data_IF_207560476583
#
_entry.id   IF_207560476583
#
_cell.length_a   1.000
_cell.length_b   1.000
_cell.length_c   1.000
_cell.angle_alpha   90.00
_cell.angle_beta   90.00
_cell.angle_gamma   90.00
#
_symmetry.space_group_name_H-M   'P 1'
#
loop_
_entity.id
_entity.type
_entity.pdbx_description
1 polymer ?
#
# COMPACT_ATOMS: atom_id res chain seq x y z
N UNK A 1 2.80 15.97 -38.78
CA UNK A 1 2.14 17.40 -38.78
C UNK A 1 0.53 17.29 -38.56
N UNK A 2 -0.38 16.39 -38.90
CA UNK A 2 -1.74 16.03 -38.98
C UNK A 2 -2.47 15.52 -37.85
N UNK A 3 -1.78 14.64 -36.85
CA UNK A 3 -1.97 14.35 -35.55
C UNK A 3 -3.20 14.47 -34.71
N UNK A 4 -3.36 15.64 -34.34
CA UNK A 4 -4.25 16.11 -33.45
C UNK A 4 -5.96 16.21 -34.57
N UNK A 5 -5.85 16.42 -35.56
CA UNK A 5 -6.67 16.56 -36.04
C UNK A 5 -6.94 15.23 -36.89
N UNK A 6 -6.26 13.79 -37.08
CA UNK A 6 -6.82 12.94 -36.94
C UNK A 6 -7.40 12.43 -35.75
N UNK A 7 -7.01 12.93 -34.60
CA UNK A 7 -7.82 12.33 -32.87
C UNK A 7 -8.56 12.69 -33.19
N UNK A 8 -9.30 14.44 -33.34
CA UNK A 8 -10.58 14.91 -33.27
C UNK A 8 -11.65 14.26 -33.91
N UNK A 9 -11.32 13.90 -35.73
CA UNK A 9 -11.91 13.23 -36.40
C UNK A 9 -12.44 11.90 -35.69
N UNK A 10 -11.23 10.82 -35.23
CA UNK A 10 -11.11 9.90 -34.78
C UNK A 10 -12.72 9.46 -33.41
N UNK A 11 -12.33 10.57 -32.91
CA UNK A 11 -13.35 10.84 -31.79
C UNK A 11 -14.96 11.10 -32.29
N UNK A 12 -15.55 11.64 -33.26
CA UNK A 12 -16.37 11.68 -33.95
C UNK A 12 -17.21 10.43 -34.11
N UNK A 13 -16.86 8.86 -33.93
CA UNK A 13 -17.19 7.83 -34.15
C UNK A 13 -17.70 7.51 -33.05
N UNK A 14 -18.96 6.37 -33.00
CA UNK A 14 -19.95 6.26 -31.69
C UNK A 14 -19.00 5.08 -31.17
N UNK A 15 -18.02 4.43 -32.05
CA UNK A 15 -17.69 2.76 -31.46
C UNK A 15 -16.43 3.48 -30.20
N UNK A 16 -16.85 2.71 -28.88
CA UNK A 16 -16.25 3.49 -28.07
C UNK A 16 -14.58 2.33 -27.70
N UNK A 17 -14.82 1.61 -28.76
CA UNK A 17 -13.17 1.25 -28.59
C UNK A 17 -12.36 1.75 -29.67
N UNK A 18 -12.36 2.14 -31.19
CA UNK A 18 -12.58 3.11 -31.68
C UNK A 18 -12.09 4.21 -30.57
N UNK A 19 -12.45 5.42 -30.08
CA UNK A 19 -12.33 6.15 -29.17
C UNK A 19 -11.37 6.17 -28.40
N UNK A 20 -11.34 5.06 -27.33
CA UNK A 20 -10.22 3.98 -26.60
C UNK A 20 -9.18 4.09 -27.27
N UNK A 21 -8.80 3.53 -27.93
CA UNK A 21 -7.86 3.66 -28.64
C UNK A 21 -7.10 4.80 -29.58
N UNK A 22 -8.11 5.79 -30.07
CA UNK A 22 -7.45 6.70 -30.48
C UNK A 22 -6.97 7.93 -29.11
N UNK A 23 -7.50 7.46 -27.95
CA UNK A 23 -7.23 8.20 -27.07
C UNK A 23 -5.76 7.85 -26.27
N UNK A 24 -5.30 6.28 -26.31
CA UNK A 24 -4.12 5.67 -26.16
C UNK A 24 -3.30 6.17 -26.77
N UNK A 25 -3.54 6.04 -28.50
CA UNK A 25 -2.44 6.72 -29.34
C UNK A 25 -2.27 8.35 -29.23
N UNK A 26 -3.03 8.82 -29.12
CA UNK A 26 -3.23 10.71 -28.51
C UNK A 26 -2.35 10.78 -27.09
N UNK A 27 -2.15 9.89 -25.98
CA UNK A 27 -1.45 10.36 -25.17
C UNK A 27 0.02 10.02 -25.60
N UNK A 28 0.41 8.67 -26.14
CA UNK A 28 1.56 8.66 -26.76
C UNK A 28 1.99 9.77 -27.86
N UNK A 29 1.58 10.77 -28.57
CA UNK A 29 1.73 11.80 -29.34
C UNK A 29 1.93 12.96 -28.26
N UNK A 30 1.65 12.75 -26.35
CA UNK A 30 1.26 14.14 -25.60
C UNK A 30 0.15 15.14 -26.11
N UNK A 31 -0.96 14.54 -26.85
CA UNK A 31 -1.92 15.26 -27.34
C UNK A 31 -2.36 16.58 -26.63
N UNK A 32 -2.83 17.51 -26.81
CA UNK A 32 -3.01 18.74 -25.80
C UNK A 32 -4.75 18.27 -25.40
N UNK A 33 -5.25 17.95 -26.64
CA UNK A 33 -6.81 17.92 -26.18
C UNK A 33 -6.95 16.40 -25.88
N UNK A 34 -5.99 15.47 -26.01
CA UNK A 34 -6.13 13.95 -25.04
C UNK A 34 -6.41 14.84 -23.47
N UNK A 35 -5.21 15.35 -23.23
CA UNK A 35 -4.93 15.51 -21.89
C UNK A 35 -6.12 16.39 -21.42
N UNK A 36 -6.88 17.64 -22.14
CA UNK A 36 -7.93 18.12 -21.77
C UNK A 36 -8.73 17.20 -21.80
N UNK A 37 -9.38 16.24 -22.32
CA UNK A 37 -10.45 15.34 -22.43
C UNK A 37 -10.32 14.40 -21.08
N UNK A 38 -9.22 14.08 -20.65
CA UNK A 38 -8.62 13.11 -19.61
C UNK A 38 -9.32 14.21 -18.34
N UNK A 39 -8.47 15.23 -18.33
CA UNK A 39 -9.20 16.60 -17.05
C UNK A 39 -10.48 16.45 -17.22
N UNK A 40 -11.62 16.71 -18.57
CA UNK A 40 -13.22 17.12 -18.02
C UNK A 40 -13.66 15.50 -17.57
N UNK A 41 -12.73 14.59 -17.75
CA UNK A 41 -13.48 13.49 -17.65
C UNK A 41 -13.09 12.84 -15.74
N UNK A 42 -12.06 13.39 -15.53
CA UNK A 42 -11.38 12.91 -14.15
C UNK A 42 -12.54 14.25 -13.18
N UNK A 43 -12.82 15.31 -13.53
CA UNK A 43 -13.67 16.37 -12.59
C UNK A 43 -14.89 16.16 -12.94
N UNK A 44 -15.68 15.27 -13.56
CA UNK A 44 -17.40 15.41 -13.95
C UNK A 44 -17.58 14.11 -12.80
N UNK A 45 -18.33 14.95 -12.01
CA UNK A 45 -19.29 14.16 -10.95
C UNK A 45 -20.40 13.22 -11.75
N UNK A 46 -20.56 13.44 -12.52
CA UNK A 46 -21.63 12.44 -13.50
C UNK A 46 -21.48 11.30 -14.43
N UNK A 47 -19.72 11.40 -14.06
CA UNK A 47 -19.28 10.22 -14.92
C UNK A 47 -19.14 8.81 -13.72
N UNK A 48 -19.00 7.88 -14.19
CA UNK A 48 -18.87 6.56 -13.24
C UNK A 48 -17.41 6.55 -12.97
N UNK A 49 -17.15 6.40 -11.21
CA UNK A 49 -16.33 6.45 -10.67
C UNK A 49 -14.91 5.79 -11.36
N UNK A 50 -14.88 5.04 -11.81
CA UNK A 50 -13.98 3.50 -12.93
C UNK A 50 -13.77 4.52 -13.99
N UNK A 51 -14.61 5.66 -14.85
CA UNK A 51 -13.75 6.21 -15.56
C UNK A 51 -12.69 7.00 -15.00
N UNK A 52 -13.39 7.59 -13.92
CA UNK A 52 -12.94 9.11 -13.25
C UNK A 52 -11.44 8.30 -13.18
N UNK A 53 -11.14 7.32 -12.58
CA UNK A 53 -10.00 6.59 -11.73
C UNK A 53 -9.47 6.51 -13.11
N UNK A 54 -9.61 6.02 -14.11
CA UNK A 54 -8.85 5.55 -15.13
C UNK A 54 -7.92 6.60 -16.22
N UNK A 55 -8.96 7.77 -16.13
CA UNK A 55 -8.85 8.94 -16.22
C UNK A 55 -7.40 9.19 -15.28
N UNK A 56 -7.71 9.73 -14.18
CA UNK A 56 -6.44 10.39 -13.77
C UNK A 56 -5.32 9.16 -13.72
N UNK A 57 -5.43 8.22 -13.59
CA UNK A 57 -4.08 7.15 -13.63
C UNK A 57 -3.72 7.62 -15.08
N UNK A 58 -4.49 7.84 -16.22
CA UNK A 58 -3.99 8.30 -17.35
C UNK A 58 -2.82 9.26 -17.48
N UNK A 59 -3.23 10.23 -16.79
CA UNK A 59 -2.65 11.62 -16.28
C UNK A 59 -1.19 11.41 -15.36
N UNK A 60 -1.58 10.98 -14.75
CA UNK A 60 -0.30 10.57 -13.83
C UNK A 60 0.96 9.40 -13.83
N UNK A 61 0.35 8.47 -15.35
CA UNK A 61 1.19 8.04 -16.42
C UNK A 61 2.13 9.15 -17.03
N UNK A 62 1.79 10.28 -17.14
CA UNK A 62 2.48 11.41 -18.45
C UNK A 62 3.08 12.49 -17.85
N UNK A 63 2.71 12.29 -16.33
CA UNK A 63 3.10 13.17 -15.36
C UNK A 63 3.72 14.66 -15.85
N UNK A 64 2.05 15.49 -16.47
CA UNK A 64 2.33 16.94 -16.72
C UNK A 64 2.42 17.46 -15.56
N UNK A 65 3.29 18.71 -15.90
CA UNK A 65 3.53 19.61 -14.57
C UNK A 65 2.38 19.87 -13.78
N UNK A 66 1.61 20.35 -14.19
CA UNK A 66 0.33 21.25 -13.40
C UNK A 66 -0.63 20.12 -13.55
N UNK A 67 -0.88 18.86 -13.36
CA UNK A 67 -1.36 17.89 -12.69
C UNK A 67 -1.56 18.03 -11.05
N UNK A 68 -0.50 18.24 -10.18
CA UNK A 68 -0.54 18.09 -8.54
C UNK A 68 -1.72 19.19 -8.46
N UNK A 69 -2.09 20.20 -9.07
CA UNK A 69 -2.97 21.37 -8.91
C UNK A 69 -4.57 20.66 -8.79
N UNK A 70 -4.62 20.06 -10.08
CA UNK A 70 -5.72 19.09 -10.31
C UNK A 70 -6.02 17.72 -9.14
N UNK A 71 -4.97 17.17 -8.92
CA UNK A 71 -4.65 16.19 -7.81
C UNK A 71 -5.13 16.32 -6.83
N UNK A 72 -4.76 17.88 -6.32
CA UNK A 72 -4.94 18.27 -4.72
C UNK A 72 -6.63 18.42 -4.52
N UNK A 73 -6.88 19.15 -5.85
CA UNK A 73 -8.40 19.62 -5.90
C UNK A 73 -9.36 18.31 -5.83
N UNK A 74 -9.02 16.88 -6.46
CA UNK A 74 -9.36 15.63 -6.70
C UNK A 74 -9.54 15.07 -5.05
N UNK A 75 -8.63 15.21 -4.37
CA UNK A 75 -8.23 14.58 -3.27
C UNK A 75 -9.45 14.92 -1.98
N UNK A 76 -9.92 15.83 -2.32
CA UNK A 76 -11.71 16.11 -1.25
C UNK A 76 -12.56 15.19 -2.41
N UNK A 77 -12.69 14.24 -3.12
CA UNK A 77 -13.42 13.97 -3.29
C UNK A 77 -13.28 12.63 -3.00
N UNK A 78 -14.30 11.90 -2.26
CA UNK A 78 -14.13 10.62 -1.68
C UNK A 78 -13.56 8.99 -2.95
N UNK A 79 -14.70 9.86 -3.94
CA UNK A 79 -15.00 8.58 -5.49
C UNK A 79 -13.39 8.46 -5.87
N UNK A 80 -12.63 9.09 -6.08
CA UNK A 80 -11.36 9.63 -6.70
C UNK A 80 -10.29 9.67 -5.61
N UNK A 81 -10.03 10.30 -4.76
CA UNK A 81 -9.58 10.89 -3.48
C UNK A 81 -8.09 9.40 -3.61
N UNK A 82 -8.21 8.43 -3.13
CA UNK A 82 -6.86 7.20 -3.25
C UNK A 82 -5.90 7.59 -4.52
N UNK A 83 -6.51 7.38 -5.67
CA UNK A 83 -6.08 7.54 -6.69
C UNK A 83 -4.91 8.88 -7.25
N UNK A 84 -5.91 10.03 -6.63
CA UNK A 84 -5.71 11.42 -6.54
C UNK A 84 -4.12 11.63 -5.69
N UNK A 85 -4.42 10.79 -4.24
CA UNK A 85 -3.19 11.31 -3.27
C UNK A 85 -1.85 10.15 -3.81
N UNK A 86 -2.09 8.99 -4.45
CA UNK A 86 -0.93 8.27 -4.69
C UNK A 86 -0.42 8.51 -6.29
N UNK A 87 -1.17 9.78 -6.65
CA UNK A 87 -0.61 10.52 -7.97
C UNK A 87 0.12 11.45 -7.94
N UNK A 88 -0.23 12.29 -6.47
CA UNK A 88 0.70 13.30 -6.10
C UNK A 88 2.28 12.25 -5.62
N UNK A 89 2.28 11.28 -5.44
CA UNK A 89 3.51 10.95 -5.07
C UNK A 89 4.36 10.84 -6.50
N UNK A 90 4.03 10.35 -7.28
CA UNK A 90 5.14 10.97 -8.58
C UNK A 90 5.75 12.48 -9.32
N UNK A 91 4.68 13.36 -8.00
CA UNK A 91 5.78 14.44 -8.34
C UNK A 91 6.71 14.61 -6.70
N UNK A 92 7.62 15.60 -6.93
CA UNK A 92 8.88 16.01 -5.80
C UNK A 92 9.16 17.01 -5.39
N UNK A 93 7.50 18.05 -5.47
CA UNK A 93 8.08 19.34 -4.77
C UNK A 93 7.46 19.39 -3.71
N UNK A 94 8.09 19.86 -2.80
CA UNK A 94 7.87 19.76 -1.08
C UNK A 94 6.58 20.74 -0.98
N UNK A 95 6.15 21.38 -1.40
CA UNK A 95 4.73 22.29 -1.13
C UNK A 95 3.72 21.14 -1.31
N UNK A 96 3.76 20.22 -2.22
CA UNK A 96 2.50 18.99 -2.33
C UNK A 96 2.32 18.05 -1.08
N UNK A 97 3.48 18.11 -0.04
CA UNK A 97 3.65 17.73 1.49
C UNK A 97 2.69 18.36 2.12
N UNK A 98 3.14 20.23 2.01
CA UNK A 98 2.59 21.11 2.95
C UNK A 98 0.91 20.73 2.68
N UNK A 99 0.57 21.20 1.57
CA UNK A 99 -0.70 21.03 1.11
C UNK A 99 -1.83 19.67 1.31
N UNK A 100 -0.46 18.52 1.20
CA UNK A 100 -1.38 17.20 1.87
C UNK A 100 -1.81 17.45 3.32
N UNK A 101 -1.01 18.02 3.85
CA UNK A 101 -1.22 18.51 5.40
C UNK A 101 -1.94 18.89 5.69
N UNK A 102 -1.92 19.89 5.26
CA UNK A 102 -3.27 21.18 5.05
C UNK A 102 -4.54 20.43 5.27
N UNK A 103 -4.78 19.44 4.34
CA UNK A 103 -6.07 19.06 4.00
C UNK A 103 -6.45 17.31 4.85
N UNK A 104 -5.30 17.46 5.33
CA UNK A 104 -5.13 15.96 6.49
C UNK A 104 -6.91 15.57 6.84
N UNK A 105 -7.43 16.29 7.41
CA UNK A 105 -8.62 16.29 8.37
C UNK A 105 -9.53 16.17 7.62
N UNK A 106 -9.30 16.99 6.50
CA UNK A 106 -10.61 16.76 5.62
C UNK A 106 -10.65 15.31 5.01
N UNK A 107 -9.91 14.26 5.30
CA UNK A 107 -9.85 13.65 4.43
C UNK A 107 -10.53 12.08 5.08
N UNK A 108 -10.98 11.25 4.45
CA UNK A 108 -11.87 10.18 4.33
C UNK A 108 -10.94 9.08 5.58
N UNK A 109 -11.25 8.52 6.25
CA UNK A 109 -10.61 7.60 7.11
C UNK A 109 -9.48 7.00 6.75
N UNK A 110 -9.71 6.17 4.82
CA UNK A 110 -8.80 5.61 4.15
C UNK A 110 -7.74 6.73 3.04
N UNK A 111 -8.34 7.97 3.03
CA UNK A 111 -7.78 9.09 2.50
C UNK A 111 -6.51 9.11 3.35
N UNK A 112 -6.68 9.40 4.28
CA UNK A 112 -5.76 9.50 5.17
C UNK A 112 -4.71 8.58 5.79
N UNK A 113 -4.89 7.59 5.22
CA UNK A 113 -4.13 6.18 5.25
C UNK A 113 -2.99 6.61 3.86
N UNK A 114 -4.14 6.93 3.11
CA UNK A 114 -3.33 6.77 1.80
C UNK A 114 -2.11 8.45 1.75
N UNK A 115 -2.67 9.43 2.34
CA UNK A 115 -1.98 10.59 2.83
C UNK A 115 -0.24 10.06 3.43
N UNK A 116 -0.82 9.79 4.46
CA UNK A 116 0.28 9.15 5.16
C UNK A 116 1.45 8.17 4.74
N UNK A 117 1.00 7.53 3.60
CA UNK A 117 1.52 6.62 2.42
C UNK A 117 2.62 7.56 1.77
N UNK A 118 1.58 8.71 1.19
CA UNK A 118 2.34 9.54 0.02
C UNK A 118 3.49 10.36 0.65
N UNK A 119 3.30 11.16 2.07
CA UNK A 119 3.87 11.92 2.88
C UNK A 119 5.44 11.18 3.40
N UNK A 120 4.97 9.44 3.37
CA UNK A 120 6.11 8.94 3.77
C UNK A 120 7.00 8.62 3.08
N UNK A 121 6.78 8.60 1.66
CA UNK A 121 7.54 8.28 0.67
C UNK A 121 8.38 9.01 0.43
N UNK A 122 8.94 9.78 0.87
CA UNK A 122 10.56 11.58 0.46
C UNK A 122 10.78 11.73 1.73
N UNK A 123 11.78 12.09 1.95
CA UNK A 123 12.69 12.15 3.50
C UNK A 123 11.95 14.00 3.46
N UNK A 124 11.75 14.66 2.84
CA UNK A 124 11.65 16.02 2.99
C UNK A 124 9.95 16.30 3.12
N UNK A 125 8.70 15.23 3.01
CA UNK A 125 7.28 14.97 3.65
C UNK A 125 7.31 14.77 4.63
N UNK A 126 7.99 13.49 4.98
CA UNK A 126 8.03 12.94 6.28
C UNK A 126 8.81 13.50 7.11
N UNK A 127 9.73 14.56 7.17
CA UNK A 127 10.16 15.63 8.32
C UNK A 127 8.64 16.20 8.41
N UNK A 128 8.13 16.65 7.31
CA UNK A 128 6.97 17.65 7.87
C UNK A 128 5.38 16.95 8.17
N UNK A 129 5.53 16.01 7.81
CA UNK A 129 5.04 14.91 8.70
C UNK A 129 4.48 14.41 10.28
N UNK A 130 6.01 14.26 10.45
CA UNK A 130 6.41 14.20 11.86
C UNK A 130 6.25 15.42 12.53
N UNK A 131 6.79 16.83 11.93
CA UNK A 131 6.42 18.28 12.57
C UNK A 131 4.80 18.03 13.16
N UNK A 132 3.80 18.09 11.53
CA UNK A 132 2.77 17.56 12.44
C UNK A 132 2.46 17.17 13.15
N UNK A 133 2.82 15.51 13.53
CA UNK A 133 2.34 14.92 14.88
C UNK A 133 2.84 15.37 15.77
N UNK A 134 4.64 15.78 15.89
CA UNK A 134 4.71 16.53 17.13
C UNK A 134 4.04 17.57 17.54
N UNK A 135 3.43 18.88 16.52
CA UNK A 135 2.96 19.64 16.66
C UNK A 135 1.55 19.45 16.98
N UNK A 136 0.91 18.19 17.12
CA UNK A 136 -0.09 17.48 17.49
C UNK A 136 -1.26 17.99 16.43
N UNK A 137 -1.28 18.11 15.14
CA UNK A 137 -2.36 18.63 14.47
C UNK A 137 -2.81 17.41 13.34
N UNK A 138 -1.78 16.11 13.74
CA UNK A 138 -1.80 15.21 13.23
C UNK A 138 -1.95 14.01 14.93
N UNK A 139 -2.96 12.99 15.07
CA UNK A 139 -2.54 11.91 16.47
C UNK A 139 -1.75 11.29 16.13
N UNK A 140 -0.80 11.00 16.64
CA UNK A 140 0.13 9.88 16.38
C UNK A 140 -0.62 8.41 16.69
N UNK A 141 -1.93 8.33 17.26
CA UNK A 141 -2.51 7.36 16.65
C UNK A 141 -2.60 6.79 15.45
N UNK A 142 -2.77 7.85 14.46
CA UNK A 142 -3.26 7.86 13.09
C UNK A 142 -1.74 7.31 11.76
N UNK A 143 -1.12 6.89 12.82
CA UNK A 143 0.05 5.95 12.48
C UNK A 143 0.14 4.84 12.41
N UNK A 144 0.59 4.07 11.31
CA UNK A 144 0.73 2.51 10.95
C UNK A 144 1.62 1.80 10.95
N UNK A 145 1.53 0.40 11.29
CA UNK A 145 2.94 -0.34 11.35
C UNK A 145 3.25 0.45 9.74
N UNK A 146 2.90 0.26 8.85
CA UNK A 146 2.99 0.04 7.71
C UNK A 146 3.63 1.89 7.28
N UNK A 147 2.75 2.94 7.94
CA UNK A 147 4.05 3.88 7.83
C UNK A 147 5.27 3.96 8.85
N UNK A 148 5.06 3.55 9.69
CA UNK A 148 6.09 3.79 10.54
C UNK A 148 7.16 2.63 9.46
N UNK A 149 7.22 1.58 9.30
CA UNK A 149 7.87 1.12 8.50
C UNK A 149 8.42 1.71 6.92
N UNK A 150 7.50 2.45 6.60
CA UNK A 150 8.02 3.45 5.34
C UNK A 150 8.95 4.54 5.90
N UNK A 151 8.85 5.05 6.84
CA UNK A 151 9.32 6.28 7.37
C UNK A 151 11.36 5.41 7.96
N UNK A 152 10.54 4.35 8.50
CA UNK A 152 11.96 3.77 8.95
C UNK A 152 12.76 3.40 7.54
N UNK A 153 12.21 3.62 6.34
CA UNK A 153 12.62 2.61 5.25
C UNK A 153 13.19 4.00 4.28
N UNK A 154 13.17 5.45 5.14
CA UNK A 154 13.74 6.57 4.32
C UNK A 154 15.46 6.39 4.80
N UNK A 155 15.64 5.41 5.64
CA UNK A 155 17.33 5.42 5.67
C UNK A 155 17.82 6.77 6.69
N UNK A 156 16.83 7.51 7.29
CA UNK A 156 17.79 8.76 7.53
C UNK A 156 17.52 9.14 9.07
N UNK A 157 18.65 9.19 9.55
CA UNK A 157 18.95 9.12 10.99
C UNK A 157 17.75 10.17 12.17
N UNK A 158 17.24 11.50 11.07
CA UNK A 158 16.55 12.40 11.83
C UNK A 158 14.89 11.51 11.83
N UNK A 159 14.60 11.45 10.97
CA UNK A 159 13.46 10.44 10.42
C UNK A 159 13.29 9.63 11.76
N UNK A 160 14.43 8.51 12.02
CA UNK A 160 14.41 7.44 12.70
C UNK A 160 14.12 7.66 14.10
N UNK A 161 15.02 8.66 14.67
CA UNK A 161 14.78 8.94 15.85
C UNK A 161 13.49 9.63 15.87
N UNK A 162 12.88 10.54 15.64
CA UNK A 162 11.66 11.32 15.62
C UNK A 162 10.51 9.76 15.39
N UNK A 163 10.78 9.49 15.08
CA UNK A 163 9.68 8.14 14.78
C UNK A 163 10.22 7.16 15.99
N UNK A 164 11.01 6.87 16.39
CA UNK A 164 11.09 6.16 17.91
C UNK A 164 10.49 6.88 19.14
N UNK A 165 10.65 8.41 18.98
CA UNK A 165 9.72 8.78 19.99
C UNK A 165 8.57 9.22 19.95
N UNK A 166 7.86 9.23 18.76
CA UNK A 166 6.65 9.21 18.46
C UNK A 166 5.87 8.01 18.45
N UNK A 167 6.61 6.71 18.11
CA UNK A 167 5.36 5.52 17.77
C UNK A 167 6.34 4.54 18.63
N UNK A 168 7.79 4.65 19.46
CA UNK A 168 8.60 3.82 19.68
C UNK A 168 9.38 3.28 18.65
N UNK A 169 9.39 1.88 19.24
CA UNK A 169 10.22 0.96 18.67
C UNK A 169 9.81 0.51 17.72
N UNK A 170 9.70 0.55 16.33
CA UNK A 170 8.92 -0.21 14.71
C UNK A 170 9.09 -1.78 14.72
N UNK A 171 10.67 -2.12 15.12
CA UNK A 171 10.59 -3.90 15.20
C UNK A 171 11.27 -3.96 16.57
N UNK A 172 10.84 -5.13 16.80
CA UNK A 172 10.98 -6.33 18.25
C UNK A 172 11.96 -6.90 18.04
N UNK A 173 12.87 -6.90 19.03
CA UNK A 173 14.46 -7.65 19.71
C UNK A 173 13.95 -8.52 19.50
N UNK A 174 15.11 -9.67 18.86
CA UNK A 174 15.06 -11.08 18.83
C UNK A 174 14.81 -11.43 20.28
N UNK A 175 14.82 -11.14 21.59
CA UNK A 175 14.80 -11.58 22.29
C UNK A 175 13.28 -11.56 23.13
N UNK A 176 12.74 -10.21 22.71
CA UNK A 176 11.45 -9.58 22.93
C UNK A 176 10.83 -10.20 22.27
N UNK A 177 10.67 -11.15 20.84
CA UNK A 177 10.15 -11.94 19.69
C UNK A 177 10.69 -13.40 20.00
N UNK A 178 11.34 -14.01 21.35
CA UNK A 178 11.68 -15.00 21.62
C UNK A 178 10.89 -15.13 22.76
N UNK A 179 10.66 -14.44 23.45
CA UNK A 179 10.12 -13.79 25.21
C UNK A 179 8.54 -14.20 24.67
N UNK A 180 7.80 -13.68 22.97
CA UNK A 180 6.34 -13.68 22.80
C UNK A 180 6.26 -15.02 22.34
N UNK A 181 7.65 -15.84 21.56
CA UNK A 181 6.93 -17.19 21.25
C UNK A 181 6.46 -18.09 22.27
N UNK A 182 7.53 -18.47 23.28
CA UNK A 182 6.90 -18.68 24.30
C UNK A 182 5.89 -18.68 25.75
N UNK A 183 5.52 -17.39 25.75
CA UNK A 183 4.59 -16.61 26.14
C UNK A 183 3.17 -17.40 25.24
N UNK A 184 2.93 -17.18 23.79
CA UNK A 184 1.92 -17.24 22.95
C UNK A 184 1.83 -19.32 23.10
N UNK A 185 3.31 -20.57 22.99
CA UNK A 185 3.11 -21.71 22.85
C UNK A 185 2.33 -21.85 24.21
N UNK A 186 3.08 -21.25 25.02
CA UNK A 186 2.37 -21.79 26.54
C UNK A 186 0.85 -21.36 26.76
N UNK A 187 -0.37 -20.63 25.83
CA UNK A 187 -1.75 -20.04 26.21
C UNK A 187 -1.98 -21.23 24.72
N UNK A 188 -1.55 -21.79 23.84
CA UNK A 188 -1.89 -22.51 22.97
C UNK A 188 -1.74 -24.54 23.00
N UNK A 189 -2.44 -24.27 24.36
CA UNK A 189 -2.72 -25.99 24.68
C UNK A 189 -3.76 -26.75 23.56
N UNK A 190 -3.50 -27.78 23.61
CA UNK A 190 -4.28 -28.58 22.53
C UNK A 190 -5.99 -28.36 23.34
N UNK A 191 -6.04 -28.68 24.77
CA UNK A 191 -7.63 -27.98 25.18
C UNK A 191 -8.16 -26.35 24.71
N UNK A 192 -6.76 -25.56 24.95
CA UNK A 192 -7.40 -24.53 24.40
C UNK A 192 -7.22 -24.09 22.96
N UNK A 193 -7.11 -24.52 22.17
CA UNK A 193 -7.33 -24.69 20.68
C UNK A 193 -8.52 -25.44 20.71
N UNK A 194 -8.89 -26.34 21.16
CA UNK A 194 -10.06 -27.37 20.86
C UNK A 194 -11.51 -26.80 21.50
N UNK A 195 -11.26 -25.99 22.31
CA UNK A 195 -11.98 -25.04 22.21
C UNK A 195 -12.65 -23.67 22.05
N UNK A 196 -11.29 -23.38 21.28
CA UNK A 196 -11.39 -22.23 20.46
C UNK A 196 -12.70 -21.89 19.46
N UNK A 197 -13.19 -20.49 19.11
CA UNK A 197 -14.14 -20.03 18.42
C UNK A 197 -13.52 -19.89 17.09
N UNK A 198 -13.70 -20.80 16.18
CA UNK A 198 -12.87 -20.94 14.56
C UNK A 198 -14.05 -19.75 13.63
N UNK A 199 -14.87 -19.81 14.00
CA UNK A 199 -16.10 -17.94 13.50
C UNK A 199 -15.37 -17.35 13.74
N UNK A 200 -15.01 -16.80 14.76
CA UNK A 200 -14.27 -15.41 15.09
C UNK A 200 -13.27 -15.31 15.14
N UNK A 201 -12.10 -16.58 14.44
CA UNK A 201 -10.80 -16.68 13.97
C UNK A 201 -10.83 -16.30 12.55
N UNK A 202 -11.75 -16.71 11.99
CA UNK A 202 -12.16 -16.24 10.23
C UNK A 202 -12.61 -14.93 9.65
N UNK A 203 -12.81 -14.16 11.16
CA UNK A 203 -13.24 -12.81 11.03
C UNK A 203 -12.10 -12.16 11.38
N UNK A 204 -11.45 -12.69 12.04
CA UNK A 204 -9.78 -12.17 12.36
C UNK A 204 -8.99 -12.14 11.45
N UNK A 205 -9.04 -13.25 10.64
CA UNK A 205 -8.16 -13.63 9.74
C UNK A 205 -8.75 -12.70 8.32
N UNK A 206 -9.56 -12.85 8.22
CA UNK A 206 -10.76 -11.64 7.24
C UNK A 206 -10.10 -10.23 7.24
N UNK A 207 -9.69 -9.67 8.29
CA UNK A 207 -9.56 -8.25 8.98
C UNK A 207 -8.06 -8.23 8.97
N UNK A 208 -7.04 -8.84 9.19
CA UNK A 208 -6.04 -8.87 9.63
C UNK A 208 -4.92 -9.42 8.40
N UNK A 209 -5.08 -10.62 7.88
CA UNK A 209 -4.18 -11.45 6.69
C UNK A 209 -5.32 -11.31 5.47
N UNK A 210 -6.64 -11.55 5.42
CA UNK A 210 -7.05 -11.81 4.21
C UNK A 210 -6.55 -10.79 2.76
N UNK A 211 -6.07 -9.55 3.53
CA UNK A 211 -5.85 -8.86 2.00
C UNK A 211 -4.55 -8.90 1.36
N UNK A 212 -3.50 -9.63 1.93
CA UNK A 212 -2.16 -10.34 1.60
C UNK A 212 -2.45 -11.90 0.81
N UNK A 213 -3.03 -12.89 2.17
CA UNK A 213 -2.89 -14.00 1.80
C UNK A 213 -4.48 -14.59 1.73
N UNK A 214 -4.25 -15.74 1.25
CA UNK A 214 -5.83 -16.72 0.71
C UNK A 214 -5.59 -17.79 1.96
N UNK A 215 -6.76 -18.38 2.08
CA UNK A 215 -6.98 -19.55 2.61
C UNK A 215 -8.10 -20.00 2.63
N UNK A 216 -8.12 -21.33 2.55
CA UNK A 216 -9.52 -22.11 1.85
C UNK A 216 -10.17 -21.21 0.43
N UNK A 217 -9.42 -20.69 -0.10
CA UNK A 217 -9.68 -20.07 -1.23
C UNK A 217 -10.46 -18.78 -1.22
N UNK A 218 -10.30 -18.03 -0.12
CA UNK A 218 -10.52 -16.73 0.05
C UNK A 218 -9.41 -16.07 0.38
N UNK A 219 -9.72 -14.30 -0.06
CA UNK A 219 -8.09 -13.67 0.08
C UNK A 219 -7.32 -13.10 -0.76
N UNK A 220 -6.65 -12.93 -0.49
CA UNK A 220 -5.50 -11.75 -1.70
C UNK A 220 -4.08 -12.76 -1.87
N UNK A 221 -3.41 -12.34 -3.10
CA UNK A 221 -2.21 -12.98 -3.55
C UNK A 221 -0.82 -12.54 -3.79
N UNK A 222 -0.91 -11.51 -2.39
CA UNK A 222 0.42 -10.87 -2.28
C UNK A 222 1.39 -11.77 -1.80
N UNK A 223 0.71 -12.16 -0.86
CA UNK A 223 1.56 -13.34 -0.03
C UNK A 223 1.31 -14.63 -0.30
N UNK A 224 1.40 -15.66 0.13
CA UNK A 224 1.39 -17.35 -0.34
C UNK A 224 -0.40 -17.90 0.16
N UNK A 225 -0.67 -18.66 -0.67
CA UNK A 225 -1.54 -19.50 0.11
C UNK A 225 -1.35 -19.94 0.68
N UNK A 226 -1.72 -19.94 2.09
CA UNK A 226 -2.01 -20.22 3.34
C UNK A 226 -2.79 -22.24 3.89
N UNK A 227 -3.61 -22.06 2.28
CA UNK A 227 -4.09 -23.57 2.58
C UNK A 227 -3.41 -24.76 2.51
N UNK A 228 -2.39 -25.08 1.67
CA UNK A 228 -1.11 -25.90 1.97
C UNK A 228 0.04 -25.59 2.37
N UNK A 229 0.10 -24.67 3.42
CA UNK A 229 1.46 -24.29 4.56
C UNK A 229 1.26 -25.08 5.40
N UNK A 230 2.81 -25.49 6.03
CA UNK A 230 2.47 -25.86 7.54
C UNK A 230 1.80 -25.39 8.64
N UNK A 231 1.05 -24.92 8.33
CA UNK A 231 0.13 -23.94 9.36
C UNK A 231 -0.44 -25.23 10.60
N UNK A 232 -0.70 -26.45 10.48
CA UNK A 232 -0.62 -27.14 11.79
C UNK A 232 0.68 -27.63 12.15
N UNK A 233 1.49 -27.20 12.21
CA UNK A 233 2.49 -27.12 13.17
C UNK A 233 2.95 -25.45 13.86
N UNK A 234 2.54 -25.60 15.19
CA UNK A 234 2.17 -24.21 16.05
C UNK A 234 3.38 -23.53 16.07
N UNK A 235 4.96 -24.56 16.36
CA UNK A 235 5.32 -23.76 16.22
C UNK A 235 6.25 -22.80 14.52
N UNK A 236 6.04 -23.23 13.69
CA UNK A 236 5.90 -22.51 12.01
C UNK A 236 5.23 -21.80 12.65
N UNK A 237 3.75 -21.35 12.63
CA UNK A 237 2.73 -20.77 13.05
C UNK A 237 2.79 -19.34 13.19
N UNK A 238 3.03 -19.34 14.57
CA UNK A 238 3.75 -18.60 15.76
C UNK A 238 5.24 -17.65 15.50
N UNK A 239 5.85 -18.83 14.61
CA UNK A 239 7.04 -17.93 14.07
C UNK A 239 6.81 -16.89 12.96
N UNK A 240 5.96 -17.18 12.23
CA UNK A 240 5.51 -16.56 11.02
C UNK A 240 4.45 -15.70 11.51
N UNK A 241 3.78 -15.49 12.72
CA UNK A 241 3.12 -14.81 13.23
C UNK A 241 4.06 -13.44 14.11
N UNK A 242 5.18 -13.88 14.50
CA UNK A 242 5.87 -12.96 15.35
C UNK A 242 6.86 -12.16 14.95
N UNK A 243 8.03 -13.14 14.38
CA UNK A 243 8.64 -12.39 13.20
C UNK A 243 8.66 -13.09 11.47
N UNK A 244 7.86 -12.39 11.03
CA UNK A 244 7.75 -12.60 9.50
C UNK A 244 8.96 -12.35 8.92
N UNK A 245 10.09 -11.66 9.24
CA UNK A 245 11.45 -11.52 8.55
C UNK A 245 11.90 -12.17 8.94
N UNK A 246 11.82 -13.46 9.94
CA UNK A 246 13.22 -14.25 10.31
C UNK A 246 13.29 -15.54 9.00
N UNK A 247 12.53 -15.48 7.94
CA UNK A 247 12.72 -16.38 7.13
C UNK A 247 12.08 -15.77 5.86
N UNK A 248 12.67 -14.83 4.84
CA UNK A 248 11.78 -14.71 3.84
C UNK A 248 12.58 -15.65 2.54
N UNK A 249 11.15 -16.54 2.08
CA UNK A 249 11.30 -16.93 0.97
C UNK A 249 11.39 -16.17 -0.30
N UNK A 250 12.60 -16.38 -1.00
CA UNK A 250 13.32 -15.79 -2.12
C UNK A 250 12.01 -15.06 -3.39
N UNK A 251 10.78 -15.98 -3.50
CA UNK A 251 9.78 -15.70 -3.97
C UNK A 251 8.79 -14.41 -3.51
N UNK A 252 9.00 -13.89 -2.42
CA UNK A 252 8.41 -13.03 -1.36
C UNK A 252 9.68 -11.85 -0.71
N UNK A 253 10.78 -11.78 -0.88
CA UNK A 253 11.65 -10.68 -1.19
C UNK A 253 11.77 -9.60 -1.82
N UNK A 254 11.20 -8.73 -0.59
CA UNK A 254 11.10 -7.22 -1.08
C UNK A 254 12.23 -6.62 -2.00
N UNK A 255 12.27 -5.78 -2.44
CA UNK A 255 12.85 -4.42 -3.13
C UNK A 255 12.51 -3.48 -2.52
N UNK A 256 13.77 -2.59 -2.05
CA UNK A 256 13.39 -1.03 -2.26
C UNK A 256 14.29 -0.48 -3.07
N UNK A 257 13.57 0.63 -4.21
CA UNK A 257 13.98 1.25 -4.59
C UNK A 257 13.97 2.62 -3.95
N UNK A 258 14.84 3.77 -4.58
CA UNK A 258 15.23 4.97 -4.62
C UNK A 258 14.66 5.48 -6.24
N UNK A 259 14.23 6.32 -6.42
CA UNK A 259 13.78 6.94 -7.92
C UNK A 259 14.58 7.92 -7.85
N UNK A 260 14.90 8.57 -8.85
CA UNK A 260 15.95 9.95 -9.37
C UNK A 260 15.22 11.07 -8.74
N UNK A 261 14.14 11.30 -8.53
CA UNK A 261 13.28 11.93 -7.63
C UNK A 261 13.28 11.84 -6.07
N UNK A 262 14.09 11.36 -5.39
CA UNK A 262 14.22 10.61 -4.15
C UNK A 262 12.53 10.36 -3.65
N UNK A 263 11.71 9.36 -4.47
CA UNK A 263 10.98 8.62 -3.93
C UNK A 263 11.26 7.25 -3.56
N UNK A 264 10.76 6.63 -2.68
CA UNK A 264 11.15 5.53 -1.78
C UNK A 264 10.02 4.90 -2.14
N UNK A 265 10.34 3.53 -3.05
CA UNK A 265 9.07 2.44 -3.28
C UNK A 265 9.46 1.24 -2.68
N UNK A 266 9.19 0.92 -1.16
CA UNK A 266 9.05 -1.11 -1.20
C UNK A 266 7.83 -1.97 -1.65
N UNK A 267 8.30 -2.60 -2.03
CA UNK A 267 7.29 -3.53 -2.60
C UNK A 267 8.05 -5.31 -2.71
N UNK A 268 7.25 -5.96 -3.37
CA UNK A 268 7.69 -7.40 -4.63
C UNK A 268 7.57 -6.87 -5.91
N UNK A 269 8.27 -7.30 -6.05
CA UNK A 269 8.85 -7.38 -7.87
C UNK A 269 8.13 -8.53 -8.45
N UNK A 270 7.16 -7.53 -9.12
CA UNK A 270 6.05 -9.00 -9.43
C UNK A 270 6.26 -9.14 -11.33
N UNK A 271 6.71 -8.40 -12.08
CA UNK A 271 7.16 -8.49 -13.20
C UNK A 271 8.63 -7.19 -14.10
N UNK A 272 9.38 -7.52 -14.42
CA UNK A 272 10.24 -6.98 -15.09
C UNK A 272 10.31 -6.95 -16.67
N UNK A 273 10.50 -5.84 -17.52
CA UNK A 273 11.23 -5.49 -18.80
C UNK A 273 11.89 -5.22 -18.86
N UNK A 274 12.62 -4.94 -20.02
CA UNK A 274 13.99 -4.01 -20.80
C UNK A 274 13.99 -2.92 -19.78
N UNK A 275 12.40 -2.52 -20.15
CA UNK A 275 12.15 -0.51 -19.67
C UNK A 275 11.66 -0.14 -18.46
N UNK A 276 10.57 -1.04 -18.22
CA UNK A 276 10.43 -1.07 -16.29
C UNK A 276 10.17 -2.15 -15.53
N UNK A 277 10.64 -2.20 -14.50
CA UNK A 277 10.02 -2.45 -12.78
C UNK A 277 8.61 -2.34 -12.65
N UNK A 278 7.74 -3.86 -12.17
CA UNK A 278 6.34 -3.78 -11.85
C UNK A 278 6.59 -4.08 -10.35
N UNK A 279 6.17 -2.97 -9.47
CA UNK A 279 6.37 -3.29 -7.48
C UNK A 279 5.09 -3.74 -7.21
N UNK A 280 4.63 -5.03 -6.51
CA UNK A 280 3.34 -4.77 -5.62
C UNK A 280 3.76 -4.23 -4.43
N UNK A 281 3.03 -3.08 -4.00
CA UNK A 281 2.97 -2.62 -2.49
C UNK A 281 2.15 -3.21 -1.74
N UNK A 282 2.18 -2.52 -0.40
CA UNK A 282 0.95 -2.97 0.23
C UNK A 282 -0.25 -2.91 -0.18
N UNK A 283 -0.46 -1.36 -1.17
CA UNK A 283 -1.89 -1.11 -1.60
C UNK A 283 -1.54 -0.55 -3.18
N UNK A 284 -0.90 -0.55 -4.09
CA UNK A 284 -0.37 -0.45 -4.80
C UNK A 284 0.31 -1.19 -5.69
N UNK A 285 -0.07 -1.42 -7.44
CA UNK A 285 0.51 -1.85 -8.42
C UNK A 285 1.58 -0.86 -9.07
N UNK A 286 2.80 -0.46 -8.33
CA UNK A 286 3.35 0.84 -9.46
C UNK A 286 4.59 0.66 -10.28
N UNK A 287 4.37 0.90 -11.26
CA UNK A 287 5.44 0.95 -12.79
C UNK A 287 6.18 1.96 -12.76
N UNK A 288 7.58 1.18 -12.31
CA UNK A 288 8.96 1.94 -11.70
C UNK A 288 9.97 2.08 -14.18
N UNK A 289 9.88 3.01 -14.61
CA UNK A 289 10.96 3.04 -15.47
C UNK A 289 12.06 2.71 -14.88
N UNK A 290 13.22 1.76 -15.72
CA UNK A 290 14.16 1.51 -15.23
C UNK A 290 15.17 2.42 -15.45
N UNK A 291 15.16 3.50 -16.01
CA UNK A 291 15.99 4.98 -16.07
C UNK A 291 15.69 5.38 -14.91
N UNK A 292 14.76 5.43 -13.94
CA UNK A 292 14.04 6.35 -13.13
C UNK A 292 14.80 5.84 -12.17
N UNK A 293 15.26 4.43 -11.66
CA UNK A 293 15.46 3.82 -10.20
C UNK A 293 17.35 4.80 -10.34
N UNK A 294 17.57 4.89 -9.29
CA UNK A 294 18.67 5.35 -8.80
C UNK A 294 19.23 4.45 -7.99
N UNK A 295 18.82 4.05 -7.15
CA UNK A 295 18.95 2.80 -6.32
C UNK A 295 18.03 1.53 -5.83
N UNK A 296 18.42 0.21 -6.71
CA UNK A 296 18.14 -0.62 -6.22
C UNK A 296 18.55 -1.66 -4.97
N UNK A 297 17.67 -2.15 -3.95
CA UNK A 297 18.39 -3.10 -2.65
C UNK A 297 17.12 -3.83 -2.79
N UNK A 298 17.89 -5.45 -2.31
CA UNK A 298 17.05 -6.56 -1.94
C UNK A 298 16.88 -6.33 -0.31
N UNK A 299 15.63 -6.04 0.07
CA UNK A 299 14.96 -6.30 1.61
C UNK A 299 14.99 -7.26 2.13
N UNK A 300 15.84 -7.46 3.24
CA UNK A 300 15.29 -8.37 4.32
C UNK A 300 13.97 -8.41 5.05
N UNK A 301 13.28 -7.71 5.00
CA UNK A 301 12.38 -7.32 5.68
C UNK A 301 10.84 -7.98 4.58
N UNK A 302 10.35 -8.93 5.22
CA UNK A 302 8.79 -9.37 4.78
C UNK A 302 8.12 -8.20 4.83
N UNK A 303 7.37 -8.25 3.81
CA UNK A 303 5.56 -7.25 3.87
C UNK A 303 4.92 -7.42 4.54
N UNK A 304 5.35 -8.65 5.14
CA UNK A 304 3.97 -8.69 6.49
C UNK A 304 5.02 -7.99 7.59
N UNK A 305 3.19 -7.66 8.61
CA UNK A 305 4.34 -6.89 9.40
C UNK A 305 4.28 -6.95 11.11
N UNK A 306 5.28 -6.87 11.47
CA UNK A 306 5.50 -7.36 12.80
C UNK A 306 4.18 -6.87 14.13
N UNK A 307 4.11 -7.48 14.78
CA UNK A 307 2.95 -6.95 16.16
C UNK A 307 1.79 -7.33 15.50
N UNK A 308 1.60 -8.19 14.48
CA UNK A 308 0.24 -8.63 14.18
C UNK A 308 -0.79 -9.16 15.69
N UNK A 309 -0.09 -9.48 16.60
CA UNK A 309 -0.88 -10.18 17.82
C UNK A 309 -1.17 -9.24 18.99
N UNK A 310 -0.36 -8.10 18.54
CA UNK A 310 -0.24 -7.10 20.06
C UNK A 310 -1.60 -6.33 20.33
N UNK A 311 -2.16 -5.83 19.23
CA UNK A 311 -3.35 -5.76 18.82
C UNK A 311 -4.86 -6.62 19.53
N UNK A 312 -4.71 -8.11 19.72
CA UNK A 312 -5.57 -9.29 19.82
C UNK A 312 -5.29 -9.65 21.42
N UNK A 313 -6.56 -9.93 21.65
CA UNK A 313 -6.68 -10.35 23.55
C UNK A 313 -6.53 -11.95 23.14
N UNK A 314 -5.80 -12.02 24.34
CA UNK A 314 -5.81 -13.81 24.34
C UNK A 314 -6.54 -14.52 23.54
N UNK A 315 -7.92 -14.39 23.89
CA UNK A 315 -8.78 -15.25 23.18
C UNK A 315 -8.84 -15.33 21.95
N UNK A 316 -8.78 -13.84 21.17
CA UNK A 316 -9.07 -13.51 19.79
C UNK A 316 -7.63 -14.02 19.35
N UNK A 317 -6.61 -14.53 19.88
CA UNK A 317 -5.26 -14.90 19.44
C UNK A 317 -5.52 -16.42 19.30
N UNK A 318 -6.03 -17.12 20.26
CA UNK A 318 -6.39 -18.46 20.60
C UNK A 318 -7.20 -18.86 19.07
N UNK A 319 -8.54 -17.94 18.95
CA UNK A 319 -9.29 -18.18 17.60
C UNK A 319 -8.49 -17.68 16.90
N UNK A 320 -7.97 -17.16 16.28
CA UNK A 320 -7.35 -16.82 15.10
C UNK A 320 -6.40 -18.03 14.69
N UNK A 321 -5.28 -18.09 15.58
CA UNK A 321 -4.53 -19.72 15.91
C UNK A 321 -5.44 -21.14 15.55
N UNK A 322 -6.59 -20.87 16.17
CA UNK A 322 -7.23 -22.55 15.58
C UNK A 322 -7.87 -22.16 14.33
N UNK A 323 -8.07 -21.28 13.80
CA UNK A 323 -8.91 -21.33 12.48
C UNK A 323 -7.39 -21.37 11.31
N UNK A 324 -6.70 -20.66 11.66
CA UNK A 324 -5.47 -20.57 10.72
C UNK A 324 -4.63 -22.31 10.92
N UNK A 325 -4.86 -22.61 11.75
CA UNK A 325 -4.25 -24.37 11.81
C UNK A 325 -5.74 -25.06 11.50
N UNK A 326 -6.57 -24.96 11.45
CA UNK A 326 -7.22 -25.55 11.07
C UNK A 326 -7.40 -26.39 9.58
N UNK A 327 -7.98 -27.42 9.02
CA UNK A 327 -8.10 -28.19 7.90
C UNK A 327 -9.48 -27.85 6.86
N UNK A 328 -10.65 -27.09 7.79
CA UNK A 328 -11.34 -27.21 6.89
C UNK A 328 -11.86 -25.59 7.23
N UNK A 329 -12.62 -24.80 6.30
CA UNK A 329 -13.44 -23.58 5.99
C UNK A 329 -14.57 -23.75 7.78
N UNK A 330 -14.20 -22.89 8.60
CA UNK A 330 -14.50 -22.34 9.48
C UNK A 330 -16.42 -21.37 8.59
N UNK A 331 -17.25 -21.58 9.10
CA UNK A 331 -18.63 -21.17 8.90
C UNK A 331 -18.56 -19.68 8.82
N UNK A 332 -19.13 -19.13 8.21
CA UNK A 332 -19.32 -17.13 8.50
C UNK A 332 -20.30 -16.80 9.39
N UNK A 333 -20.15 -15.56 10.15
CA UNK A 333 -21.01 -15.12 10.67
C UNK A 333 -22.08 -14.87 10.39
#
# INVERSE_FOLDING_TARGET
KGWTESYKNLLQFQDESVQKDALRLALVFDDPIAFQRLRSIAIDQNQLKENRQEAIQSLIKKRPKDLPTLLLQLIRDPSVQHVALLGLAEYSDPKIGEQVLELFQTLSTTGRQDALQTLSSRKVWAMSLLDAVEAKKIPSGEFTAYTARQLENLDDKDVSSRLKSLWGTVRQTPADKAKQMVKYKKQMTQEALSSANRTTGRALFKKNCANCHKLFGEGGVIGPDLTGAQRTNLDYLLENLIDPSAAVAKDYQMEKLVTTEGRIITGLPIEETETALTIQTVNEKVVVPIKEIDVRAKSDLSMMPDGLLEKLTSEEIRDLIAYLSGIEQAPEK
#
